data_IF_976202194870
#
_entry.id   IF_976202194870
#
_cell.length_a   1.000
_cell.length_b   1.000
_cell.length_c   1.000
_cell.angle_alpha   90.00
_cell.angle_beta   90.00
_cell.angle_gamma   90.00
#
_symmetry.space_group_name_H-M   'P 1'
#
loop_
_entity.id
_entity.type
_entity.pdbx_description
1 polymer ?
#
# COMPACT_ATOMS: atom_id res chain seq x y z
N UNK A 1 17.38 10.60 -10.56
CA UNK A 1 17.41 9.80 -9.72
C UNK A 1 15.68 9.84 -9.11
N UNK A 2 15.34 9.09 -8.79
CA UNK A 2 13.34 9.06 -8.38
C UNK A 2 13.66 9.49 -7.33
N UNK A 3 12.82 10.43 -6.89
CA UNK A 3 12.78 10.80 -5.85
C UNK A 3 11.54 10.56 -4.79
N UNK A 4 10.54 9.42 -5.76
CA UNK A 4 9.50 8.06 -5.22
C UNK A 4 10.05 7.18 -4.57
N UNK A 5 11.01 6.72 -5.13
CA UNK A 5 11.87 5.41 -4.71
C UNK A 5 12.53 5.54 -3.39
N UNK A 6 13.27 6.99 -3.21
CA UNK A 6 13.92 7.27 -2.21
C UNK A 6 12.80 7.43 -1.08
N UNK A 7 11.75 8.44 -1.14
CA UNK A 7 10.55 8.74 -0.13
C UNK A 7 9.87 7.38 0.28
N UNK A 8 9.51 7.01 -0.75
CA UNK A 8 9.11 4.99 -0.40
C UNK A 8 9.66 4.32 0.84
N UNK A 9 11.18 4.83 0.66
CA UNK A 9 12.31 3.94 1.44
C UNK A 9 12.53 4.85 2.62
N UNK A 10 11.81 6.22 2.83
CA UNK A 10 12.09 6.60 3.88
C UNK A 10 11.14 6.43 5.98
N UNK A 11 12.98 5.48 6.29
CA UNK A 11 12.23 4.65 7.14
C UNK A 11 12.07 5.48 8.63
N UNK A 12 12.41 7.08 8.65
CA UNK A 12 12.02 8.28 9.34
C UNK A 12 10.75 8.64 9.26
N UNK A 13 10.23 8.73 7.83
CA UNK A 13 8.58 8.47 7.44
C UNK A 13 7.73 7.41 7.87
N UNK A 14 8.12 6.10 7.33
CA UNK A 14 7.19 4.74 7.37
C UNK A 14 7.24 4.28 8.45
N UNK A 15 5.82 3.76 8.83
CA UNK A 15 5.08 3.60 9.76
C UNK A 15 6.38 1.59 9.45
N UNK A 16 7.14 1.35 10.28
CA UNK A 16 7.96 0.19 10.58
C UNK A 16 7.33 -1.16 11.53
N UNK A 17 5.78 -0.74 12.44
CA UNK A 17 5.69 -1.29 13.35
C UNK A 17 6.20 -0.98 14.67
N UNK A 18 6.48 -2.20 15.67
CA UNK A 18 7.10 -2.19 16.66
C UNK A 18 8.85 -2.45 16.51
N UNK A 19 9.64 -1.72 17.04
CA UNK A 19 11.14 -2.24 17.64
C UNK A 19 11.01 -3.28 18.17
N UNK A 20 11.67 -4.72 17.14
CA UNK A 20 12.45 -5.67 17.94
C UNK A 20 13.30 -5.33 18.65
N UNK A 21 13.37 -6.36 20.24
CA UNK A 21 14.42 -7.01 20.83
C UNK A 21 16.10 -6.69 19.91
N UNK A 22 15.59 -7.45 18.54
CA UNK A 22 17.01 -7.63 17.56
C UNK A 22 17.26 -6.35 16.64
N UNK A 23 16.90 -5.33 17.44
CA UNK A 23 17.56 -3.61 16.51
C UNK A 23 16.97 -3.61 14.84
N UNK A 24 16.01 -4.71 14.75
CA UNK A 24 15.35 -4.62 13.07
C UNK A 24 13.74 -4.48 13.20
N UNK A 25 13.47 -3.40 12.38
CA UNK A 25 11.79 -3.37 12.46
C UNK A 25 11.17 -4.24 11.99
N UNK A 26 9.77 -4.44 12.58
CA UNK A 26 9.05 -5.44 12.71
C UNK A 26 8.37 -5.36 11.25
N UNK A 27 8.32 -4.47 10.51
CA UNK A 27 8.05 -4.34 8.95
C UNK A 27 8.77 -3.66 8.25
N UNK A 28 10.22 -3.79 7.36
CA UNK A 28 10.84 -3.03 7.14
C UNK A 28 10.04 -2.80 5.68
N UNK A 29 10.79 -2.03 4.93
CA UNK A 29 10.05 -1.23 3.71
C UNK A 29 10.38 -2.21 2.84
N UNK A 30 11.27 -2.56 2.73
CA UNK A 30 11.56 -3.52 1.45
C UNK A 30 10.72 -4.98 1.21
N UNK A 31 10.02 -4.84 2.57
CA UNK A 31 9.01 -5.90 2.50
C UNK A 31 7.63 -5.26 2.35
N UNK A 32 6.79 -6.28 1.40
CA UNK A 32 5.07 -5.69 1.45
C UNK A 32 4.25 -6.28 3.13
N UNK A 33 3.45 -4.92 3.30
CA UNK A 33 2.65 -4.90 4.15
C UNK A 33 1.28 -4.39 3.90
N UNK A 34 0.36 -4.84 3.75
CA UNK A 34 -0.66 -4.46 3.44
C UNK A 34 -1.43 -3.77 4.70
N UNK A 35 -1.41 -4.07 5.37
CA UNK A 35 -2.31 -3.29 6.63
C UNK A 35 -1.23 -2.48 7.36
N UNK A 36 0.22 -2.01 6.47
CA UNK A 36 0.29 -0.78 6.63
C UNK A 36 -0.35 0.71 6.60
N UNK A 37 -1.29 0.67 5.56
CA UNK A 37 -2.18 1.38 5.14
C UNK A 37 -3.56 1.27 5.90
N UNK A 38 -3.77 0.29 7.46
CA UNK A 38 -4.80 0.33 7.67
C UNK A 38 -4.87 1.20 8.96
N UNK A 39 -5.58 2.66 9.06
CA UNK A 39 -5.40 3.49 10.41
C UNK A 39 -6.58 2.79 11.01
N UNK A 40 -6.24 2.08 12.23
CA UNK A 40 -7.33 1.28 13.44
C UNK A 40 -7.36 1.92 14.43
N UNK A 41 -8.48 3.17 14.67
CA UNK A 41 -8.69 3.46 16.20
C UNK A 41 -8.98 2.82 16.77
N UNK A 42 -8.79 3.36 18.10
CA UNK A 42 -8.77 2.19 19.36
C UNK A 42 -8.09 1.13 19.92
N UNK A 43 -7.36 0.69 18.85
CA UNK A 43 -6.20 0.01 19.11
C UNK A 43 -4.86 0.33 19.87
N UNK A 44 -4.22 -0.15 20.81
CA UNK A 44 -3.34 0.23 21.46
C UNK A 44 -1.69 -0.02 20.38
N UNK A 45 -1.94 -0.46 19.26
CA UNK A 45 -0.60 -1.05 18.81
C UNK A 45 -0.75 0.04 17.86
N UNK A 46 0.68 0.30 16.99
CA UNK A 46 1.14 1.54 15.92
C UNK A 46 0.60 1.24 14.77
N UNK A 47 -1.03 1.88 14.41
CA UNK A 47 -1.44 1.73 12.68
C UNK A 47 -1.35 3.04 12.25
N UNK A 48 -2.13 3.03 10.96
CA UNK A 48 -1.62 3.84 10.14
C UNK A 48 0.22 3.74 9.22
N UNK A 49 -0.29 4.53 8.32
CA UNK A 49 1.18 4.28 7.14
C UNK A 49 2.30 5.08 7.37
N UNK A 50 2.03 6.26 8.48
CA UNK A 50 3.41 7.46 8.70
C UNK A 50 3.79 6.71 10.25
N UNK A 51 5.06 6.90 10.34
CA UNK A 51 5.22 7.44 12.19
C UNK A 51 4.51 8.45 12.57
N UNK A 52 4.19 7.94 13.66
CA UNK A 52 3.47 8.78 14.84
C UNK A 52 4.87 9.61 15.57
N UNK A 53 5.12 11.10 14.97
CA UNK A 53 6.08 11.99 15.83
C UNK A 53 5.85 11.96 16.99
N UNK A 54 6.50 11.71 17.88
CA UNK A 54 5.84 11.99 19.30
C UNK A 54 6.07 13.53 19.46
N UNK A 55 4.73 14.38 19.76
CA UNK A 55 4.77 15.89 19.85
C UNK A 55 4.27 16.85 18.41
N UNK A 56 3.12 17.15 18.20
CA UNK A 56 1.92 17.81 18.72
C UNK A 56 0.90 17.89 18.58
N UNK A 57 -0.61 18.49 19.07
CA UNK A 57 -1.83 18.04 19.07
C UNK A 57 -2.22 18.45 17.61
N UNK A 58 -2.82 17.52 16.72
CA UNK A 58 -3.61 18.01 15.49
C UNK A 58 -4.62 18.81 15.49
N UNK A 59 -3.91 19.88 14.41
CA UNK A 59 -4.95 20.88 13.83
C UNK A 59 -6.47 19.73 13.43
N UNK A 60 -7.49 20.38 13.43
CA UNK A 60 -8.42 19.28 13.31
C UNK A 60 -8.80 19.60 11.93
N UNK A 61 -8.95 18.53 11.42
CA UNK A 61 -8.96 18.56 10.03
C UNK A 61 -10.83 18.67 9.62
N UNK A 62 -11.46 19.83 8.33
CA UNK A 62 -12.63 19.68 8.84
C UNK A 62 -13.43 18.45 8.51
N UNK A 63 -13.95 18.18 9.33
CA UNK A 63 -14.69 16.84 9.30
C UNK A 63 -15.48 16.63 8.02
N UNK A 64 -15.46 15.09 7.22
CA UNK A 64 -16.14 14.78 6.74
C UNK A 64 -17.55 14.26 6.96
N UNK A 65 -18.20 14.80 6.15
CA UNK A 65 -19.55 13.94 6.71
C UNK A 65 -20.25 12.13 6.99
N UNK A 66 -20.13 12.22 8.24
CA UNK A 66 -20.45 11.05 9.09
C UNK A 66 -21.54 9.93 8.57
N UNK A 67 -21.36 9.40 7.43
CA UNK A 67 -21.88 8.25 7.14
C UNK A 67 -22.37 7.86 8.27
N UNK A 68 -23.19 7.47 8.88
CA UNK A 68 -23.41 6.85 10.52
C UNK A 68 -24.47 5.42 9.83
N UNK A 69 -23.67 4.35 9.88
CA UNK A 69 -24.41 3.00 9.60
C UNK A 69 -23.50 2.15 10.55
N UNK A 70 -24.16 1.81 11.56
CA UNK A 70 -23.80 0.52 12.54
C UNK A 70 -22.58 0.42 13.39
N UNK A 71 -23.00 0.73 14.77
CA UNK A 71 -22.05 0.07 15.86
C UNK A 71 -22.14 -1.70 15.45
N UNK A 72 -20.06 -1.89 15.34
CA UNK A 72 -19.92 -3.33 15.34
C UNK A 72 -18.67 -3.88 14.47
N UNK A 73 -17.94 -2.76 14.92
CA UNK A 73 -16.45 -3.45 14.76
C UNK A 73 -15.52 -1.94 14.57
N UNK A 74 -14.54 -1.89 15.15
CA UNK A 74 -13.42 -1.08 15.52
C UNK A 74 -12.59 -0.70 14.13
N UNK A 75 -13.49 -0.08 12.73
CA UNK A 75 -13.22 -0.13 11.31
C UNK A 75 -12.49 0.22 11.39
N UNK A 76 -11.25 -0.72 11.35
CA UNK A 76 -9.69 -0.22 10.35
C UNK A 76 -9.99 0.72 9.03
N UNK A 77 -9.70 1.71 9.03
CA UNK A 77 -9.93 2.87 7.77
C UNK A 77 -8.62 2.90 7.13
N UNK A 78 -8.76 2.37 5.27
CA UNK A 78 -7.24 2.68 4.49
C UNK A 78 -6.89 4.21 4.78
N UNK A 79 -5.64 4.66 5.31
CA UNK A 79 -5.35 5.59 5.69
C UNK A 79 -3.77 5.77 4.74
N UNK A 80 -3.49 7.33 3.59
CA UNK A 80 -2.28 7.47 3.51
C UNK A 80 -1.87 9.12 4.01
N UNK A 81 -2.82 9.36 5.55
CA UNK A 81 -2.41 10.51 6.27
C UNK A 81 -1.09 10.09 6.87
N UNK A 82 -0.38 11.46 6.41
CA UNK A 82 0.99 11.78 7.05
C UNK A 82 2.32 11.62 6.22
N UNK A 83 1.72 10.80 5.24
CA UNK A 83 2.60 10.65 3.83
C UNK A 83 2.88 11.72 2.88
N UNK A 84 2.46 12.84 3.38
CA UNK A 84 2.77 13.85 2.36
C UNK A 84 3.91 14.15 1.97
N UNK A 85 4.39 13.87 0.36
CA UNK A 85 5.87 14.32 0.31
C UNK A 85 6.62 13.08 0.12
N UNK A 86 6.05 11.88 0.40
CA UNK A 86 6.42 10.51 0.77
C UNK A 86 5.74 9.06 0.25
N UNK A 87 4.41 9.58 0.01
CA UNK A 87 3.57 9.08 -1.06
C UNK A 87 2.46 9.49 -2.13
N UNK A 88 3.29 9.19 -3.36
CA UNK A 88 2.82 9.99 -4.50
C UNK A 88 2.25 9.11 -5.67
N UNK A 89 2.14 8.10 -5.55
CA UNK A 89 1.92 7.36 -6.94
C UNK A 89 1.32 7.58 -8.02
N UNK A 90 0.40 8.59 -7.89
CA UNK A 90 0.15 9.39 -9.50
C UNK A 90 0.51 10.80 -9.34
N UNK A 91 1.77 11.15 -8.98
CA UNK A 91 2.33 12.44 -9.31
C UNK A 91 1.72 13.09 -8.07
N UNK A 92 2.07 14.43 -8.33
CA UNK A 92 1.46 15.43 -6.94
C UNK A 92 1.81 16.86 -7.98
N UNK A 93 0.51 17.78 -7.09
CA UNK A 93 0.85 19.84 -7.86
C UNK A 93 0.27 19.42 -9.04
N UNK A 94 0.99 20.58 -10.10
CA UNK A 94 0.12 20.61 -11.13
C UNK A 94 0.07 19.34 -12.56
N UNK A 95 1.15 18.42 -12.32
CA UNK A 95 1.62 17.70 -12.51
C UNK A 95 0.83 15.93 -12.58
N UNK A 96 -0.29 16.34 -10.83
CA UNK A 96 -0.73 15.20 -11.08
C UNK A 96 -1.43 14.20 -11.88
N UNK A 97 -1.69 12.95 -12.05
CA UNK A 97 -2.41 12.13 -12.88
C UNK A 97 -3.71 12.46 -12.92
N UNK A 98 -4.18 12.81 -13.92
CA UNK A 98 -5.54 13.40 -14.03
C UNK A 98 -6.71 12.16 -14.01
N UNK A 99 -6.01 10.87 -14.37
CA UNK A 99 -7.08 9.74 -14.11
C UNK A 99 -6.94 9.27 -13.44
N UNK A 100 -6.21 9.00 -12.18
CA UNK A 100 -5.93 8.55 -10.48
C UNK A 100 -7.31 7.98 -9.86
N UNK A 101 -8.29 9.01 -10.35
CA UNK A 101 -9.91 8.46 -9.61
C UNK A 101 -10.35 7.45 -10.75
N UNK A 102 -10.21 7.45 -11.66
CA UNK A 102 -10.24 6.27 -12.24
C UNK A 102 -9.79 5.10 -12.66
N UNK A 103 -8.06 5.16 -12.38
CA UNK A 103 -7.21 4.17 -12.22
C UNK A 103 -7.42 3.18 -10.78
N UNK A 104 -8.03 3.96 -10.12
CA UNK A 104 -8.05 3.27 -8.31
C UNK A 104 -9.21 2.36 -9.18
N UNK A 105 -10.22 2.98 -9.47
CA UNK A 105 -12.04 2.22 -9.58
C UNK A 105 -11.82 1.05 -10.30
N UNK A 106 -10.43 0.95 -11.32
CA UNK A 106 -9.85 -0.05 -12.68
C UNK A 106 -9.25 -0.99 -11.73
N UNK A 107 -8.47 -0.47 -10.79
CA UNK A 107 -7.57 -1.36 -10.23
C UNK A 107 -8.52 -2.23 -9.71
N UNK A 108 -9.19 -1.62 -8.55
CA UNK A 108 -10.36 -2.13 -7.44
C UNK A 108 -11.39 -3.40 -8.13
N UNK A 109 -11.98 -2.82 -9.42
CA UNK A 109 -13.11 -3.94 -10.15
C UNK A 109 -12.33 -4.79 -10.56
N UNK A 110 -11.16 -4.98 -11.01
CA UNK A 110 -10.21 -5.99 -12.09
C UNK A 110 -9.69 -7.25 -10.68
N UNK A 111 -9.40 -6.43 -9.23
CA UNK A 111 -8.77 -6.88 -8.81
C UNK A 111 -9.97 -8.04 -7.96
N UNK A 112 -11.59 -7.42 -7.65
CA UNK A 112 -12.38 -7.73 -7.14
C UNK A 112 -12.88 -8.96 -8.41
N UNK A 113 -13.31 -8.69 -9.98
CA UNK A 113 -13.62 -9.90 -10.52
C UNK A 113 -12.29 -10.90 -10.55
N UNK A 114 -10.63 -10.89 -10.89
CA UNK A 114 -10.22 -11.80 -10.63
C UNK A 114 -10.25 -12.42 -9.65
N UNK A 115 -10.38 -12.28 -8.35
CA UNK A 115 -10.62 -12.76 -6.82
C UNK A 115 -11.97 -13.75 -6.55
N UNK A 116 -12.89 -13.04 -7.54
CA UNK A 116 -14.29 -13.93 -7.52
C UNK A 116 -14.19 -14.74 -8.35
N UNK A 117 -13.54 -14.72 -9.49
CA UNK A 117 -13.62 -15.71 -11.01
C UNK A 117 -13.07 -16.90 -10.66
N UNK A 118 -11.41 -16.68 -10.68
CA UNK A 118 -10.45 -17.44 -10.39
C UNK A 118 -9.38 -17.89 -9.46
N UNK A 119 -9.21 -18.84 -9.63
CA UNK A 119 -7.74 -19.26 -8.39
C UNK A 119 -6.73 -18.86 -9.16
N UNK A 120 -5.62 -18.32 -8.33
CA UNK A 120 -3.90 -17.75 -8.64
C UNK A 120 -3.19 -18.31 -8.26
N UNK A 121 -2.52 -19.17 -8.54
CA UNK A 121 -1.40 -20.24 -7.81
C UNK A 121 -0.03 -19.84 -8.74
N UNK A 122 0.99 -19.78 -7.83
CA UNK A 122 2.41 -19.57 -8.53
C UNK A 122 3.02 -20.83 -8.83
N UNK A 123 3.52 -20.97 -9.75
CA UNK A 123 4.28 -22.43 -10.24
C UNK A 123 5.26 -23.08 -9.62
N UNK A 124 5.95 -21.96 -9.62
CA UNK A 124 7.49 -21.73 -8.95
C UNK A 124 7.31 -20.41 -7.63
N UNK A 125 7.25 -20.73 -6.53
CA UNK A 125 7.28 -19.39 -5.48
C UNK A 125 8.67 -18.67 -4.99
N UNK A 126 9.83 -19.91 -5.24
CA UNK A 126 10.57 -19.73 -4.80
C UNK A 126 11.63 -19.11 -6.11
N UNK A 127 11.76 -19.24 -7.61
CA UNK A 127 11.88 -18.53 -8.19
C UNK A 127 11.02 -17.36 -8.29
N UNK A 128 10.12 -17.16 -8.20
CA UNK A 128 9.28 -16.18 -8.47
C UNK A 128 9.82 -15.26 -7.47
N UNK A 129 10.40 -15.43 -6.07
CA UNK A 129 10.73 -14.39 -5.41
C UNK A 129 12.30 -13.63 -6.00
N UNK A 130 13.02 -14.48 -6.81
CA UNK A 130 14.10 -13.77 -7.37
C UNK A 130 13.84 -12.90 -8.32
N UNK A 131 12.77 -12.58 -8.98
CA UNK A 131 12.09 -11.78 -9.46
C UNK A 131 12.40 -10.66 -8.96
N UNK A 132 13.04 -9.41 -9.68
CA UNK A 132 13.66 -7.93 -9.57
C UNK A 132 12.89 -7.07 -10.43
N UNK A 133 12.63 -5.86 -9.66
CA UNK A 133 12.16 -5.01 -10.53
C UNK A 133 12.71 -4.57 -12.12
N UNK A 134 12.91 -4.43 -13.15
CA UNK A 134 13.07 -4.67 -14.22
C UNK A 134 13.48 -2.21 -14.66
N UNK A 135 14.33 -2.16 -13.66
CA UNK A 135 14.55 -0.33 -13.67
C UNK A 135 15.23 -0.10 -14.42
N UNK A 136 15.53 -0.72 -15.83
CA UNK A 136 16.37 -0.37 -16.46
C UNK A 136 15.84 0.42 -17.92
N UNK A 137 14.35 0.52 -17.96
CA UNK A 137 13.76 1.16 -19.28
C UNK A 137 13.23 2.54 -19.12
N UNK A 138 12.73 2.64 -17.74
CA UNK A 138 12.15 4.10 -18.09
C UNK A 138 12.20 4.37 -16.35
N UNK A 139 12.49 5.71 -16.02
CA UNK A 139 12.76 6.23 -14.70
C UNK A 139 10.99 6.69 -14.45
N UNK A 140 10.17 6.46 -15.23
CA UNK A 140 9.01 7.01 -14.97
C UNK A 140 7.84 6.22 -14.83
N UNK A 141 6.86 6.01 -14.03
CA UNK A 141 5.43 5.01 -13.77
C UNK A 141 6.09 3.87 -13.11
N UNK A 142 4.67 3.18 -13.81
CA UNK A 142 4.96 1.44 -12.78
C UNK A 142 6.49 0.89 -13.54
N UNK A 143 7.11 0.30 -12.34
CA UNK A 143 8.06 -0.56 -12.86
C UNK A 143 7.77 -1.96 -13.37
N UNK A 144 8.02 -2.47 -14.22
CA UNK A 144 8.15 -3.83 -14.57
C UNK A 144 9.00 -4.30 -14.03
N UNK A 145 8.63 -6.03 -14.24
CA UNK A 145 10.06 -6.87 -13.72
C UNK A 145 10.55 -7.33 -14.41
N UNK A 146 11.90 -7.93 -14.08
CA UNK A 146 13.08 -8.28 -15.22
C UNK A 146 12.94 -9.37 -16.19
N UNK A 147 11.37 -10.37 -15.61
CA UNK A 147 11.10 -11.57 -16.12
C UNK A 147 9.69 -11.32 -15.94
N UNK A 148 9.01 -12.16 -16.87
CA UNK A 148 7.39 -12.72 -16.55
C UNK A 148 7.50 -13.68 -15.07
N UNK A 149 6.12 -13.49 -14.47
CA UNK A 149 5.90 -14.28 -13.44
C UNK A 149 5.09 -15.61 -13.78
N UNK A 150 5.67 -16.50 -13.62
CA UNK A 150 4.69 -17.66 -14.36
C UNK A 150 2.95 -17.84 -12.95
N UNK A 151 2.21 -17.97 -13.27
CA UNK A 151 0.85 -18.22 -12.74
C UNK A 151 0.03 -19.49 -13.10
N UNK A 152 -0.35 -20.38 -12.74
CA UNK A 152 -1.43 -21.12 -12.80
C UNK A 152 -2.29 -20.54 -12.46
N UNK A 153 -4.18 -20.61 -13.49
CA UNK A 153 -5.11 -19.50 -13.44
C UNK A 153 -6.25 -20.80 -13.40
N UNK A 154 -7.19 -21.10 -12.44
CA UNK A 154 -8.27 -22.16 -12.89
C UNK A 154 -9.43 -21.41 -12.25
N UNK A 155 -10.48 -21.38 -13.26
CA UNK A 155 -11.62 -20.43 -12.96
C UNK A 155 -12.54 -21.48 -11.85
N UNK A 156 -12.91 -20.72 -10.48
CA UNK A 156 -13.69 -21.35 -9.54
C UNK A 156 -14.93 -21.37 -10.20
N UNK A 157 -15.67 -22.71 -9.79
CA UNK A 157 -17.00 -23.43 -10.40
C UNK A 157 -17.62 -22.26 -9.43
N UNK A 158 -18.85 -22.12 -10.38
CA UNK A 158 -20.40 -21.34 -9.95
C UNK A 158 -20.88 -22.34 -9.00
N UNK A 159 -20.89 -21.99 -7.84
CA UNK A 159 -21.80 -22.45 -6.60
C UNK A 159 -22.97 -22.49 -6.40
#
# INVERSE_FOLDING_TARGET
MFTGWLAGLDVSCWNTGQDLSSGKPQHPLEAFWAERFLDCPGSSSISGPAKKKRVQPARESPQRPTTHMGTEDERSRASVAGLRGHFFPFGGGAFRCPGETLAKQVIFASVAMVLQSYDLRLIDPEEARKIEPGHRELPFGLHSFDRPVPVEICKLSET
#
